data_IF_411474521852
#
_entry.id   IF_411474521852
#
_cell.length_a   1.000
_cell.length_b   1.000
_cell.length_c   1.000
_cell.angle_alpha   90.00
_cell.angle_beta   90.00
_cell.angle_gamma   90.00
#
_symmetry.space_group_name_H-M   'P 1'
#
loop_
_entity.id
_entity.type
_entity.pdbx_description
1 polymer ?
#
# COMPACT_ATOMS: atom_id res chain seq x y z
N UNK A 1 13.79 -2.83 -36.93
CA UNK A 1 14.61 -3.90 -36.34
C UNK A 1 12.86 -4.52 -36.69
N UNK A 2 12.81 -5.45 -37.26
CA UNK A 2 11.36 -6.26 -37.14
C UNK A 2 10.88 -7.09 -36.59
N UNK A 3 10.36 -7.35 -35.26
CA UNK A 3 9.76 -8.27 -34.35
C UNK A 3 8.76 -9.10 -35.25
N UNK A 4 8.98 -10.13 -35.63
CA UNK A 4 8.46 -11.19 -36.49
C UNK A 4 8.05 -11.88 -35.41
N UNK A 5 6.48 -12.18 -35.23
CA UNK A 5 5.90 -13.41 -35.07
C UNK A 5 6.71 -14.31 -33.98
N UNK A 6 5.92 -14.33 -32.89
CA UNK A 6 5.47 -15.68 -32.30
C UNK A 6 4.28 -15.50 -31.44
N UNK A 7 3.66 -16.51 -31.43
CA UNK A 7 2.70 -16.94 -30.74
C UNK A 7 2.00 -15.78 -29.08
N UNK A 8 0.62 -15.25 -29.12
CA UNK A 8 0.20 -14.73 -28.24
C UNK A 8 0.53 -14.98 -26.98
N UNK A 9 1.74 -14.94 -26.36
CA UNK A 9 2.37 -15.42 -24.84
C UNK A 9 2.51 -13.73 -24.55
N UNK A 10 0.49 -14.04 -23.73
CA UNK A 10 0.90 -12.79 -22.73
C UNK A 10 1.59 -12.97 -21.38
N UNK A 11 2.62 -11.60 -21.40
CA UNK A 11 3.35 -11.80 -20.37
C UNK A 11 2.65 -11.73 -19.53
N UNK A 12 2.27 -12.46 -18.28
CA UNK A 12 2.31 -12.24 -17.03
C UNK A 12 2.32 -11.17 -16.19
N UNK A 13 1.79 -10.40 -15.46
CA UNK A 13 2.48 -9.05 -14.95
C UNK A 13 1.40 -9.40 -13.39
N UNK A 14 2.22 -9.44 -12.37
CA UNK A 14 1.63 -9.44 -11.01
C UNK A 14 1.82 -7.74 -10.31
N UNK A 15 0.60 -7.36 -9.81
CA UNK A 15 0.61 -6.41 -9.15
C UNK A 15 0.27 -6.32 -7.60
N UNK A 16 0.94 -5.93 -6.87
CA UNK A 16 0.80 -6.18 -5.43
C UNK A 16 0.30 -4.40 -4.59
N UNK A 17 -0.72 -4.25 -4.66
CA UNK A 17 -1.80 -3.42 -4.43
C UNK A 17 -2.18 -3.04 -2.57
N UNK A 18 -1.85 -1.96 -2.03
CA UNK A 18 -2.83 -1.50 -0.93
C UNK A 18 -3.38 -0.13 -1.25
N UNK A 19 -3.45 0.62 -2.78
CA UNK A 19 -4.16 1.75 -2.64
C UNK A 19 -4.56 1.76 -3.73
N UNK A 20 -5.28 2.89 -4.32
CA UNK A 20 -6.25 3.31 -5.31
C UNK A 20 -5.26 2.98 -6.80
N UNK A 21 -3.89 3.23 -6.72
CA UNK A 21 -2.87 3.07 -8.12
C UNK A 21 -3.20 1.76 -8.29
N UNK A 22 -3.39 0.52 -7.78
CA UNK A 22 -3.41 -0.85 -8.69
C UNK A 22 -4.36 -0.94 -9.58
N UNK A 23 -5.68 -0.61 -9.58
CA UNK A 23 -6.98 -0.44 -10.25
C UNK A 23 -6.27 0.21 -11.95
N UNK A 24 -5.68 1.54 -11.40
CA UNK A 24 -4.83 1.95 -12.67
C UNK A 24 -3.67 1.59 -13.35
N UNK A 25 -2.62 1.25 -12.30
CA UNK A 25 -1.87 0.07 -13.38
C UNK A 25 -1.89 -0.95 -13.61
N UNK A 26 -3.32 -1.61 -13.44
CA UNK A 26 -4.07 -2.72 -14.05
C UNK A 26 -4.83 -2.40 -15.09
N UNK A 27 -5.42 -1.46 -15.48
CA UNK A 27 -6.07 -0.64 -16.68
C UNK A 27 -5.23 -0.61 -17.49
N UNK A 28 -3.88 -0.16 -17.36
CA UNK A 28 -2.51 0.74 -18.04
C UNK A 28 -1.86 -0.63 -18.82
N UNK A 29 -1.84 -1.93 -17.93
CA UNK A 29 -1.42 -2.89 -18.38
C UNK A 29 -2.14 -3.78 -19.27
N UNK A 30 -3.02 -3.95 -18.95
CA UNK A 30 -4.31 -4.83 -19.82
C UNK A 30 -4.82 -3.99 -21.59
N UNK A 31 -4.75 -2.84 -21.18
CA UNK A 31 -4.57 -2.05 -22.76
C UNK A 31 -3.15 -2.00 -23.52
N UNK A 32 -2.65 -2.41 -22.85
CA UNK A 32 -1.32 -3.00 -23.66
C UNK A 32 -1.11 -4.41 -23.76
N UNK A 33 -2.01 -5.46 -23.53
CA UNK A 33 -2.75 -6.50 -23.78
C UNK A 33 -1.77 -7.67 -22.65
N UNK A 34 -1.68 -7.13 -21.75
CA UNK A 34 -0.76 -8.15 -20.75
C UNK A 34 -1.91 -8.73 -19.74
N UNK A 35 -1.45 -9.93 -19.43
CA UNK A 35 -2.25 -10.59 -18.23
C UNK A 35 -1.88 -10.50 -16.81
N UNK A 36 -2.68 -9.77 -16.60
CA UNK A 36 -2.63 -8.87 -15.22
C UNK A 36 -2.78 -10.17 -13.74
N UNK A 37 -2.26 -10.34 -12.73
CA UNK A 37 -2.24 -10.69 -11.87
C UNK A 37 -2.77 -9.35 -10.23
N UNK A 38 -3.46 -9.23 -9.86
CA UNK A 38 -3.41 -8.20 -8.80
C UNK A 38 -4.00 -9.01 -7.51
N UNK A 39 -3.06 -9.26 -6.46
CA UNK A 39 -3.29 -8.69 -5.10
C UNK A 39 -3.41 -8.21 -4.16
N UNK A 40 -4.86 -8.39 -3.28
CA UNK A 40 -5.58 -7.01 -3.00
C UNK A 40 -5.71 -7.82 -1.32
N UNK A 41 -5.70 -7.32 -0.28
CA UNK A 41 -5.99 -7.63 1.25
C UNK A 41 -7.86 -7.72 1.49
N UNK A 42 -8.52 -7.21 0.57
CA UNK A 42 -9.86 -7.39 0.78
C UNK A 42 -10.79 -7.76 -0.49
N UNK A 43 -12.10 -8.74 -0.33
CA UNK A 43 -13.01 -8.63 -1.46
C UNK A 43 -13.43 -7.19 -1.89
N UNK A 44 -13.80 -6.35 -1.31
CA UNK A 44 -13.92 -4.84 -1.37
C UNK A 44 -12.93 -4.19 -2.20
N UNK A 45 -11.63 -4.14 -1.93
CA UNK A 45 -10.92 -3.85 -2.47
C UNK A 45 -10.37 -4.51 -3.98
N UNK A 46 -10.78 -5.82 -4.14
CA UNK A 46 -10.89 -6.11 -5.50
C UNK A 46 -12.17 -6.14 -6.12
N UNK A 47 -13.04 -5.26 -6.13
CA UNK A 47 -14.26 -4.46 -6.69
C UNK A 47 -14.23 -3.13 -7.09
N UNK A 48 -12.76 -2.50 -6.92
CA UNK A 48 -12.55 -1.28 -7.75
C UNK A 48 -11.76 -1.52 -8.87
N UNK A 49 -11.34 -2.63 -9.41
CA UNK A 49 -11.18 -3.67 -10.34
C UNK A 49 -11.39 -3.71 -11.68
N UNK A 50 -11.61 -3.07 -13.14
CA UNK A 50 -12.18 -3.32 -14.32
C UNK A 50 -12.81 -4.65 -14.49
N UNK A 51 -13.78 -5.68 -15.07
CA UNK A 51 -13.63 -6.55 -15.24
C UNK A 51 -12.98 -7.33 -16.64
N UNK A 52 -12.31 -8.13 -16.73
CA UNK A 52 -11.58 -8.02 -17.44
C UNK A 52 -11.11 -9.56 -17.97
N UNK A 53 -11.13 -10.28 -18.75
CA UNK A 53 -10.95 -12.00 -19.30
C UNK A 53 -9.21 -12.14 -18.83
N UNK A 54 -8.50 -11.43 -18.78
CA UNK A 54 -7.14 -11.46 -18.43
C UNK A 54 -6.52 -10.64 -16.95
N UNK A 55 -7.79 -10.16 -16.46
CA UNK A 55 -7.45 -9.71 -15.32
C UNK A 55 -7.90 -10.85 -13.98
N UNK A 56 -6.78 -11.38 -12.98
CA UNK A 56 -6.85 -12.10 -12.01
C UNK A 56 -7.08 -11.61 -10.62
N UNK A 57 -7.44 -11.13 -9.90
CA UNK A 57 -7.91 -11.03 -8.63
C UNK A 57 -7.26 -12.30 -7.69
N UNK A 58 -6.32 -11.68 -7.03
CA UNK A 58 -6.25 -12.74 -5.67
C UNK A 58 -6.30 -11.98 -4.50
N UNK A 59 -7.15 -11.98 -3.61
CA UNK A 59 -7.67 -11.87 -2.67
C UNK A 59 -7.01 -12.41 -0.89
N UNK A 60 -6.31 -11.99 -0.53
CA UNK A 60 -5.53 -12.76 0.82
C UNK A 60 -4.47 -11.81 1.04
N UNK A 61 -3.89 -12.20 2.73
CA UNK A 61 -2.59 -11.84 2.53
C UNK A 61 -1.33 -12.96 2.14
N UNK A 62 -0.37 -12.19 1.70
CA UNK A 62 0.67 -12.79 1.76
C UNK A 62 1.87 -12.83 2.51
N UNK A 63 2.46 -14.28 3.18
CA UNK A 63 2.88 -14.21 4.59
C UNK A 63 4.44 -13.98 4.70
N UNK A 64 4.47 -14.50 3.95
CA UNK A 64 6.63 -14.51 3.49
C UNK A 64 7.06 -14.84 2.49
N UNK A 65 8.08 -14.70 2.08
CA UNK A 65 9.27 -14.52 0.94
C UNK A 65 8.66 -15.98 -0.08
N UNK A 66 8.56 -16.91 0.62
CA UNK A 66 8.42 -18.40 -0.02
C UNK A 66 7.37 -18.62 -0.81
N UNK A 67 5.79 -17.91 -0.19
CA UNK A 67 4.89 -17.82 -0.71
C UNK A 67 4.60 -16.83 -1.98
N UNK A 68 5.73 -15.30 -2.05
CA UNK A 68 5.78 -14.60 -2.84
C UNK A 68 6.91 -15.41 -3.88
N UNK A 69 7.35 -16.26 -3.99
CA UNK A 69 8.91 -17.22 -4.73
C UNK A 69 7.72 -18.08 -5.33
N UNK A 70 6.76 -18.73 -4.73
CA UNK A 70 5.79 -20.03 -5.33
C UNK A 70 4.85 -19.47 -6.04
N UNK A 71 4.14 -18.26 -5.85
CA UNK A 71 3.25 -17.55 -6.74
C UNK A 71 4.04 -17.03 -8.40
N UNK A 72 5.09 -16.65 -7.99
CA UNK A 72 5.61 -15.64 -9.45
C UNK A 72 5.77 -17.52 -10.21
N UNK A 73 6.85 -18.59 -9.85
CA UNK A 73 6.80 -19.38 -10.22
C UNK A 73 5.68 -20.29 -11.07
N UNK A 74 4.70 -20.53 -9.81
CA UNK A 74 3.04 -20.97 -10.76
C UNK A 74 2.69 -20.41 -11.71
N UNK A 75 2.13 -19.18 -11.45
CA UNK A 75 1.74 -18.13 -12.10
C UNK A 75 2.78 -17.95 -13.28
N UNK A 76 3.41 -18.23 -13.67
CA UNK A 76 4.76 -18.20 -14.53
C UNK A 76 4.99 -16.43 -14.86
N UNK A 77 4.99 -15.45 -13.62
CA UNK A 77 4.85 -14.50 -13.60
C UNK A 77 6.29 -13.79 -14.36
N UNK A 78 5.88 -12.85 -15.18
CA UNK A 78 7.32 -11.84 -15.92
C UNK A 78 8.01 -10.97 -15.20
N UNK A 79 7.38 -10.00 -14.17
CA UNK A 79 7.63 -8.77 -13.70
C UNK A 79 6.49 -8.67 -12.89
N UNK A 80 6.93 -8.04 -11.45
CA UNK A 80 6.34 -8.00 -10.15
C UNK A 80 6.29 -6.62 -10.43
N UNK A 81 4.97 -5.85 -9.72
CA UNK A 81 4.73 -4.57 -9.68
C UNK A 81 4.17 -4.65 -8.03
N UNK A 82 5.49 -3.66 -7.17
CA UNK A 82 4.97 -3.02 -6.42
C UNK A 82 4.29 -1.92 -6.14
N UNK A 83 2.81 -1.44 -5.63
CA UNK A 83 2.16 -0.44 -5.58
C UNK A 83 1.71 -0.57 -3.83
N UNK A 84 2.19 -1.40 -3.06
CA UNK A 84 1.27 -1.24 -2.04
C UNK A 84 1.80 0.09 -0.90
N UNK A 85 1.19 0.24 -0.11
CA UNK A 85 1.00 1.98 0.19
C UNK A 85 2.68 1.73 1.05
N UNK A 86 3.42 3.22 1.17
CA UNK A 86 4.85 3.28 1.44
C UNK A 86 4.83 2.54 3.17
N UNK A 87 4.31 2.61 4.01
CA UNK A 87 3.99 2.05 5.23
C UNK A 87 4.27 0.66 5.35
N UNK A 88 3.61 -0.01 4.43
CA UNK A 88 3.93 -1.80 3.95
C UNK A 88 4.88 -2.66 4.06
N UNK A 89 6.40 -1.86 4.54
CA UNK A 89 7.59 -1.96 4.65
C UNK A 89 8.21 -3.77 4.83
N UNK A 90 7.31 -4.09 5.08
CA UNK A 90 7.42 -5.70 5.56
C UNK A 90 7.51 -6.11 3.99
N UNK A 91 6.12 -6.66 3.42
CA UNK A 91 5.86 -6.72 2.14
C UNK A 91 6.48 -6.55 0.98
N UNK A 92 6.92 -4.96 1.15
CA UNK A 92 7.83 -4.22 0.26
C UNK A 92 9.61 -5.22 0.13
N UNK A 93 9.80 -5.35 1.33
CA UNK A 93 10.97 -6.03 1.61
C UNK A 93 11.36 -7.54 0.80
N UNK A 94 9.51 -8.05 1.61
CA UNK A 94 9.60 -9.84 1.26
C UNK A 94 9.66 -9.79 -0.65
N UNK A 95 9.05 -8.90 -1.20
CA UNK A 95 8.78 -8.92 -2.75
C UNK A 95 10.49 -8.59 -3.03
N UNK A 96 11.23 -7.78 -2.34
CA UNK A 96 12.35 -7.69 -3.52
C UNK A 96 13.62 -8.43 -3.05
N UNK A 97 13.37 -9.26 -1.41
CA UNK A 97 14.07 -10.54 -1.75
C UNK A 97 13.86 -11.58 -2.59
N UNK A 98 12.56 -11.79 -2.78
CA UNK A 98 12.18 -12.86 -3.38
C UNK A 98 12.32 -13.12 -5.10
N UNK A 99 11.96 -11.76 -5.20
CA UNK A 99 12.50 -11.02 -6.79
C UNK A 99 13.63 -11.33 -7.07
N UNK A 100 15.01 -10.56 -6.04
CA UNK A 100 15.91 -11.19 -6.78
C UNK A 100 16.27 -12.30 -6.21
N UNK A 101 16.25 -13.65 -5.74
CA UNK A 101 16.47 -14.80 -5.62
C UNK A 101 16.36 -15.65 -6.42
N UNK A 102 15.29 -15.60 -7.54
CA UNK A 102 14.53 -15.64 -8.86
C UNK A 102 14.80 -14.87 -9.81
N UNK A 103 15.34 -13.85 -9.45
CA UNK A 103 15.56 -12.91 -10.87
C UNK A 103 14.68 -12.73 -11.75
N UNK A 104 13.51 -12.21 -10.87
CA UNK A 104 12.67 -11.57 -11.33
C UNK A 104 12.32 -10.17 -11.46
N UNK A 105 12.01 -9.52 -12.63
CA UNK A 105 12.14 -8.03 -12.09
C UNK A 105 11.15 -7.19 -11.46
N UNK A 106 11.75 -6.20 -10.63
CA UNK A 106 10.37 -5.75 -9.58
C UNK A 106 10.69 -4.43 -9.64
N UNK A 107 9.10 -3.97 -10.05
CA UNK A 107 8.49 -2.09 -10.72
C UNK A 107 8.38 -1.82 -8.81
N UNK A 108 8.71 -0.90 -8.52
CA UNK A 108 8.45 0.17 -7.20
C UNK A 108 7.44 1.31 -7.58
N UNK A 109 6.04 0.85 -7.46
CA UNK A 109 5.72 2.16 -8.03
C UNK A 109 5.31 3.48 -6.63
N UNK A 110 6.36 4.51 -7.18
CA UNK A 110 5.90 5.70 -5.80
C UNK A 110 5.56 6.83 -6.25
N UNK A 111 4.29 7.32 -5.58
CA UNK A 111 4.24 8.34 -6.09
C UNK A 111 4.63 9.32 -5.36
N UNK A 112 4.63 10.65 -6.46
CA UNK A 112 5.45 11.78 -5.76
C UNK A 112 5.13 12.55 -4.55
N UNK A 113 5.89 12.72 -3.74
CA UNK A 113 5.58 13.29 -2.33
C UNK A 113 4.52 14.65 -2.84
N UNK A 114 3.83 15.35 -2.42
CA UNK A 114 3.02 16.11 -2.56
C UNK A 114 4.01 17.53 -1.23
N UNK A 115 4.61 16.70 -0.27
CA UNK A 115 5.07 17.78 0.52
C UNK A 115 6.21 18.56 -0.01
N UNK A 116 6.05 19.71 -0.71
CA UNK A 116 7.03 20.53 -0.94
C UNK A 116 7.36 21.42 -0.06
N UNK A 117 8.77 21.70 0.74
CA UNK A 117 9.25 23.11 1.72
C UNK A 117 8.28 23.97 1.67
N UNK A 118 6.73 23.17 1.67
CA UNK A 118 5.52 24.75 2.66
C UNK A 118 6.14 25.25 3.90
N UNK A 119 6.26 26.16 3.95
CA UNK A 119 6.72 27.25 5.42
C UNK A 119 5.66 26.65 6.50
N UNK A 120 4.56 25.70 6.45
CA UNK A 120 3.65 24.96 7.32
C UNK A 120 4.09 23.74 7.89
N UNK A 121 5.52 22.98 7.29
CA UNK A 121 5.20 21.68 7.95
C UNK A 121 6.36 21.47 8.62
N UNK A 122 6.85 20.72 9.93
CA UNK A 122 7.51 20.51 11.12
C UNK A 122 7.46 18.93 10.77
N UNK A 123 8.43 18.27 10.61
CA UNK A 123 9.10 16.88 10.82
C UNK A 123 9.25 16.81 12.14
N UNK A 124 9.10 15.51 13.19
CA UNK A 124 9.34 15.17 14.18
C UNK A 124 9.65 14.02 14.33
N UNK A 125 10.54 13.25 15.26
CA UNK A 125 11.26 12.26 15.13
C UNK A 125 10.23 11.31 16.27
N UNK A 126 10.42 12.02 17.37
CA UNK A 126 9.00 12.01 18.30
C UNK A 126 8.15 12.65 19.01
N UNK A 127 6.78 12.57 19.43
CA UNK A 127 5.84 13.29 20.22
C UNK A 127 6.57 14.09 21.04
N UNK A 128 7.33 13.80 21.38
CA UNK A 128 8.13 14.96 22.63
C UNK A 128 8.59 15.95 22.00
N UNK A 129 9.10 16.32 20.83
CA UNK A 129 9.77 17.26 20.24
C UNK A 129 8.83 18.38 19.93
N UNK A 130 7.16 17.92 19.95
CA UNK A 130 6.24 19.43 20.54
C UNK A 130 6.11 20.11 21.37
N UNK A 131 6.12 21.24 21.59
CA UNK A 131 6.08 21.76 23.02
C UNK A 131 4.33 21.88 23.73
N UNK A 132 4.37 20.84 24.61
CA UNK A 132 3.48 20.92 25.03
C UNK A 132 2.31 21.90 25.09
N UNK A 133 3.11 23.37 25.83
CA UNK A 133 2.06 24.73 25.54
C UNK A 133 1.29 24.77 24.40
N UNK A 134 2.38 24.67 23.25
CA UNK A 134 1.55 24.90 22.02
C UNK A 134 0.43 23.82 21.33
N UNK A 135 0.03 23.31 22.40
CA UNK A 135 -0.95 22.26 22.02
C UNK A 135 -2.45 22.11 22.90
N UNK A 136 -1.82 22.74 23.79
CA UNK A 136 -3.19 23.37 25.32
C UNK A 136 -4.49 23.89 24.70
N UNK A 137 -6.07 23.48 24.45
CA UNK A 137 -6.66 23.72 23.83
C UNK A 137 -6.93 24.43 22.38
N UNK A 138 -5.61 23.10 21.74
CA UNK A 138 -6.02 23.00 19.93
C UNK A 138 -6.67 21.64 19.50
N UNK A 139 -7.07 22.26 18.48
CA UNK A 139 -7.59 21.28 17.84
C UNK A 139 -7.06 20.26 16.85
N UNK A 140 -6.63 19.22 17.10
CA UNK A 140 -5.72 18.45 16.37
C UNK A 140 -6.39 17.30 15.53
N UNK A 141 -6.08 16.89 14.58
CA UNK A 141 -6.45 16.12 13.46
C UNK A 141 -5.27 14.68 13.54
N UNK A 142 -5.31 13.93 13.95
CA UNK A 142 -4.31 12.51 13.57
C UNK A 142 -5.28 11.76 12.28
N UNK A 143 -4.34 11.77 11.24
CA UNK A 143 -4.51 11.40 9.92
C UNK A 143 -3.34 9.95 9.92
N UNK A 144 -2.99 9.34 11.06
CA UNK A 144 -2.47 8.53 11.59
C UNK A 144 -2.82 6.93 10.85
N UNK A 145 -3.80 6.83 10.53
CA UNK A 145 -4.49 5.46 10.76
C UNK A 145 -4.85 4.75 12.27
N UNK A 146 -5.28 3.64 12.34
CA UNK A 146 -5.54 3.25 13.88
C UNK A 146 -4.51 2.49 14.38
N UNK A 147 -3.13 2.04 13.88
CA UNK A 147 -2.22 1.34 14.53
C UNK A 147 -1.78 2.03 15.63
N UNK A 148 -0.97 3.14 15.34
CA UNK A 148 -0.33 4.34 16.17
C UNK A 148 -1.51 5.17 16.94
N UNK A 149 -2.62 4.77 16.88
CA UNK A 149 -3.83 5.55 17.55
C UNK A 149 -3.54 5.93 18.61
N UNK A 150 -3.34 4.49 19.96
CA UNK A 150 -3.94 4.51 21.30
C UNK A 150 -2.83 5.93 22.04
N UNK A 151 -1.38 5.33 21.85
CA UNK A 151 -0.21 5.75 22.27
C UNK A 151 -0.50 7.52 22.16
N UNK A 152 -0.36 8.15 21.02
CA UNK A 152 -0.51 9.27 19.84
C UNK A 152 -1.61 9.71 20.51
N UNK A 153 -3.24 9.19 20.64
CA UNK A 153 -4.15 10.53 21.13
C UNK A 153 -3.77 10.63 22.43
N UNK A 154 -3.68 9.62 23.43
CA UNK A 154 -3.37 9.69 24.80
C UNK A 154 -2.41 10.72 25.32
N UNK A 155 -1.10 11.07 24.32
CA UNK A 155 -0.14 11.74 24.11
C UNK A 155 -0.82 13.10 23.97
N UNK A 156 -1.30 13.75 23.22
CA UNK A 156 -2.26 14.91 23.30
C UNK A 156 -3.15 15.07 24.07
N UNK A 157 -4.24 14.35 24.30
CA UNK A 157 -4.95 13.74 25.47
C UNK A 157 -4.46 15.05 26.58
N UNK A 158 -3.39 14.16 26.84
CA UNK A 158 -2.82 14.68 28.39
C UNK A 158 -1.86 16.36 28.14
N UNK A 159 -1.83 16.46 27.33
CA UNK A 159 -1.39 18.17 26.75
C UNK A 159 -3.02 18.84 26.88
N UNK A 160 -3.98 18.14 27.18
CA UNK A 160 -5.17 18.92 27.27
C UNK A 160 -5.70 19.36 25.41
N UNK A 161 -5.34 18.82 24.77
CA UNK A 161 -5.59 18.89 23.44
C UNK A 161 -7.13 18.24 23.01
N UNK A 162 -8.06 19.19 22.06
CA UNK A 162 -8.82 18.41 21.54
C UNK A 162 -8.38 17.76 20.56
N UNK A 163 -8.43 16.12 20.46
CA UNK A 163 -8.09 15.43 19.21
C UNK A 163 -9.42 14.90 18.46
N UNK A 164 -9.27 14.60 17.30
CA UNK A 164 -10.05 14.18 16.28
C UNK A 164 -9.05 12.92 15.58
N UNK A 165 -9.82 12.20 15.24
CA UNK A 165 -9.03 10.60 14.43
C UNK A 165 -9.74 10.67 12.74
N UNK A 166 -8.55 10.32 11.77
CA UNK A 166 -9.50 9.88 10.90
C UNK A 166 -9.20 8.06 10.37
N UNK A 167 -10.34 7.59 10.66
CA UNK A 167 -9.77 5.57 10.87
C UNK A 167 -10.74 5.36 9.53
N UNK A 168 -10.27 4.09 9.07
CA UNK A 168 -11.40 3.27 8.11
C UNK A 168 -12.24 2.96 9.40
N UNK A 169 -13.50 2.85 8.33
CA UNK A 169 -14.60 2.16 8.97
C UNK A 169 -14.45 0.88 8.77
N UNK A 170 -13.75 -0.07 9.90
CA UNK A 170 -13.50 -1.13 9.95
C UNK A 170 -13.91 -1.58 11.85
N UNK A 171 -14.31 -2.82 12.05
CA UNK A 171 -14.53 -2.96 13.57
C UNK A 171 -13.62 -2.55 13.90
N UNK A 172 -12.38 -3.23 14.17
CA UNK A 172 -11.18 -3.09 14.33
C UNK A 172 -10.78 -1.58 14.86
N UNK A 173 -10.65 -0.91 13.57
CA UNK A 173 -9.95 0.71 13.76
C UNK A 173 -11.32 1.45 14.91
N UNK A 174 -12.45 1.38 14.67
CA UNK A 174 -13.48 2.06 15.09
C UNK A 174 -13.11 1.78 17.00
N UNK A 175 -13.05 0.30 17.27
CA UNK A 175 -12.58 -0.51 18.58
C UNK A 175 -11.40 0.42 18.78
N UNK A 176 -10.39 0.52 18.24
CA UNK A 176 -9.11 0.88 18.26
C UNK A 176 -9.08 2.71 18.84
N UNK A 177 -10.26 3.45 18.53
CA UNK A 177 -10.76 4.52 18.49
C UNK A 177 -11.63 4.91 19.59
N UNK A 178 -12.47 3.39 19.88
CA UNK A 178 -13.26 4.09 21.02
C UNK A 178 -12.34 3.82 22.23
N UNK A 179 -11.16 3.27 22.59
CA UNK A 179 -10.44 2.73 23.52
C UNK A 179 -9.38 3.95 23.66
N UNK A 180 -9.10 4.55 22.64
CA UNK A 180 -7.93 5.87 23.18
C UNK A 180 -8.55 6.86 23.46
#
# INVERSE_FOLDING_TARGET
>A
ILMQNSENCYENVWILSGTSDGPLIAKGLLEYNYSVFASVLTYRAGQSYIKNSKLHIITGKLNNKDEIINFIKKNKIKCVVDATHPFAEIISKNLNDACKEINTPLLVFERKSLVNNANNFYYIDDLKDINKAELENKNILLAIGSRFLDDTAKYYINCKANVFTRILPTCESITKAFRS
#
